data_IF_147360323415
#
_entry.id   IF_147360323415
#
_cell.length_a   1.000
_cell.length_b   1.000
_cell.length_c   1.000
_cell.angle_alpha   90.00
_cell.angle_beta   90.00
_cell.angle_gamma   90.00
#
_symmetry.space_group_name_H-M   'P 1'
#
loop_
_entity.id
_entity.type
_entity.pdbx_description
1 polymer ?
#
# COMPACT_ATOMS: atom_id res chain seq x y z
N UNK A 1 -14.03 -15.09 -22.49
CA UNK A 1 -14.01 -15.83 -21.09
C UNK A 1 -14.48 -14.84 -19.47
N UNK A 2 -15.30 -15.70 -19.04
CA UNK A 2 -15.83 -14.57 -17.93
C UNK A 2 -15.03 -14.21 -16.88
N UNK A 3 -13.54 -15.32 -16.30
CA UNK A 3 -12.72 -14.65 -15.73
C UNK A 3 -11.43 -13.86 -16.03
N UNK A 4 -11.94 -13.72 -17.35
CA UNK A 4 -10.90 -12.39 -17.59
C UNK A 4 -11.68 -11.21 -17.84
N UNK A 5 -12.95 -11.46 -18.30
CA UNK A 5 -14.18 -10.42 -18.06
C UNK A 5 -14.10 -9.90 -16.75
N UNK A 6 -14.12 -10.62 -15.60
CA UNK A 6 -14.12 -10.36 -14.35
C UNK A 6 -13.01 -9.65 -13.87
N UNK A 7 -11.80 -10.13 -14.12
CA UNK A 7 -10.26 -9.68 -13.61
C UNK A 7 -10.05 -8.07 -14.36
N UNK A 8 -11.05 -7.79 -15.79
CA UNK A 8 -10.35 -6.66 -16.36
C UNK A 8 -11.43 -5.83 -15.70
N UNK A 9 -12.97 -5.95 -15.00
CA UNK A 9 -13.77 -5.36 -14.31
C UNK A 9 -13.02 -5.04 -12.83
N UNK A 10 -12.65 -6.09 -12.20
CA UNK A 10 -11.74 -5.55 -10.87
C UNK A 10 -10.67 -4.59 -11.03
N UNK A 11 -9.81 -5.05 -11.90
CA UNK A 11 -8.93 -4.34 -12.59
C UNK A 11 -9.25 -2.62 -12.90
N UNK A 12 -10.33 -2.30 -13.55
CA UNK A 12 -10.77 -1.34 -13.95
C UNK A 12 -11.38 -0.42 -12.44
N UNK A 13 -12.16 -1.09 -11.63
CA UNK A 13 -12.35 -0.44 -10.20
C UNK A 13 -11.93 -0.46 -8.95
N UNK A 14 -10.75 -1.12 -8.80
CA UNK A 14 -10.05 -1.38 -7.45
C UNK A 14 -9.17 -1.25 -8.23
N UNK A 15 -8.36 -1.03 -9.47
CA UNK A 15 -6.84 -0.31 -9.83
C UNK A 15 -6.13 -1.75 -9.09
N UNK A 16 -6.30 -3.09 -8.91
CA UNK A 16 -5.42 -3.91 -8.89
C UNK A 16 -5.72 -5.01 -9.88
N UNK A 17 -4.78 -5.98 -9.92
CA UNK A 17 -4.51 -6.89 -10.84
C UNK A 17 -4.35 -8.21 -10.00
N UNK A 18 -5.59 -9.08 -10.89
CA UNK A 18 -6.49 -9.91 -9.89
C UNK A 18 -5.52 -11.40 -10.71
N UNK A 19 -4.47 -12.14 -9.92
CA UNK A 19 -4.11 -13.12 -10.99
C UNK A 19 -4.97 -14.08 -11.43
N UNK A 20 -5.40 -14.92 -12.76
CA UNK A 20 -6.14 -15.51 -13.13
C UNK A 20 -6.06 -17.30 -12.28
N UNK A 21 -4.67 -17.34 -11.65
CA UNK A 21 -4.89 -18.54 -10.86
C UNK A 21 -5.87 -18.13 -9.22
N UNK A 22 -5.96 -17.30 -8.95
CA UNK A 22 -6.81 -16.71 -8.12
C UNK A 22 -8.42 -17.02 -7.73
N UNK A 23 -9.20 -16.92 -8.94
CA UNK A 23 -10.51 -17.16 -9.63
C UNK A 23 -10.46 -18.99 -9.60
N UNK A 24 -9.68 -19.62 -9.82
CA UNK A 24 -9.60 -21.32 -9.49
C UNK A 24 -8.92 -21.49 -8.01
N UNK A 25 -8.18 -20.89 -7.49
CA UNK A 25 -7.70 -21.67 -5.86
C UNK A 25 -8.74 -20.56 -4.88
N UNK A 26 -9.27 -19.93 -5.29
CA UNK A 26 -10.08 -19.30 -4.23
C UNK A 26 -12.03 -18.63 -5.08
N UNK A 27 -12.75 -19.75 -5.70
CA UNK A 27 -13.74 -20.12 -6.50
C UNK A 27 -15.01 -19.76 -5.87
N UNK A 28 -14.83 -18.78 -4.67
CA UNK A 28 -15.94 -17.69 -4.37
C UNK A 28 -15.77 -16.25 -4.38
N UNK A 29 -17.00 -15.83 -4.00
CA UNK A 29 -17.22 -13.97 -4.17
C UNK A 29 -16.59 -13.51 -2.60
N UNK A 30 -16.51 -14.47 -1.77
CA UNK A 30 -16.19 -13.94 -0.21
C UNK A 30 -14.95 -14.15 -0.63
N UNK A 31 -14.32 -15.10 -0.68
CA UNK A 31 -12.54 -15.42 -0.94
C UNK A 31 -11.94 -13.99 -1.98
N UNK A 32 -12.69 -14.29 -2.58
CA UNK A 32 -12.24 -12.91 -3.77
C UNK A 32 -11.79 -11.62 -3.32
N UNK A 33 -13.18 -10.96 -2.43
CA UNK A 33 -13.18 -9.91 -1.95
C UNK A 33 -12.25 -9.78 -1.04
N UNK A 34 -12.14 -11.08 0.27
CA UNK A 34 -10.89 -10.93 1.08
C UNK A 34 -9.54 -10.21 0.12
N UNK A 35 -9.15 -10.95 -0.70
CA UNK A 35 -8.06 -11.36 -1.67
C UNK A 35 -7.56 -9.87 -2.29
N UNK A 36 -8.73 -8.76 -3.09
CA UNK A 36 -8.99 -7.75 -3.59
C UNK A 36 -8.64 -6.89 -1.77
N UNK A 37 -9.45 -7.27 -0.88
CA UNK A 37 -8.89 -6.21 0.27
C UNK A 37 -7.88 -6.19 0.58
N UNK A 38 -7.47 -7.46 1.18
CA UNK A 38 -5.83 -7.43 1.13
C UNK A 38 -4.90 -6.37 0.12
N UNK A 39 -5.24 -6.44 -1.33
CA UNK A 39 -4.33 -6.00 -1.85
C UNK A 39 -4.68 -4.41 -1.98
N UNK A 40 -5.48 -4.07 -2.00
CA UNK A 40 -6.20 -2.61 -1.79
C UNK A 40 -5.38 -2.10 -0.39
N UNK A 41 -5.16 -2.75 0.93
CA UNK A 41 -4.32 -2.40 1.94
C UNK A 41 -3.00 -2.29 1.58
N UNK A 42 -2.46 -3.22 1.21
CA UNK A 42 -1.18 -3.42 1.14
C UNK A 42 -0.67 -1.99 -0.04
N UNK A 43 -1.55 -1.60 -1.17
CA UNK A 43 -1.46 -0.69 -2.05
C UNK A 43 -1.35 0.83 -1.16
N UNK A 44 -2.09 1.42 -0.46
CA UNK A 44 -2.54 2.02 0.40
C UNK A 44 -1.06 2.07 1.46
N UNK A 45 -0.39 1.40 2.32
CA UNK A 45 0.31 1.16 3.05
C UNK A 45 1.73 1.86 2.29
N UNK A 46 1.90 1.35 1.43
CA UNK A 46 3.06 1.94 0.14
C UNK A 46 2.77 3.35 -0.04
N UNK A 47 1.96 3.76 -0.37
CA UNK A 47 1.61 5.08 -1.12
C UNK A 47 1.99 5.73 0.76
N UNK A 48 1.32 5.76 1.61
CA UNK A 48 1.35 6.14 3.15
C UNK A 48 3.25 6.33 3.12
N UNK A 49 3.71 5.31 3.08
CA UNK A 49 5.03 4.97 3.42
C UNK A 49 5.91 6.00 2.15
N UNK A 50 5.60 6.02 0.92
CA UNK A 50 6.38 6.69 -0.03
C UNK A 50 5.66 7.94 0.28
N UNK A 51 4.69 8.50 0.85
CA UNK A 51 5.20 10.34 1.07
C UNK A 51 5.35 10.81 2.74
N UNK A 52 5.70 9.48 3.54
CA UNK A 52 6.40 9.86 4.76
C UNK A 52 7.89 9.90 3.90
N UNK A 53 8.73 9.28 3.09
CA UNK A 53 9.89 9.23 2.65
C UNK A 53 10.24 10.63 2.08
N UNK A 54 8.94 10.88 1.19
CA UNK A 54 9.32 12.58 0.26
C UNK A 54 9.41 13.15 1.53
N UNK A 55 8.51 13.32 2.04
CA UNK A 55 8.77 13.70 3.28
C UNK A 55 10.12 14.19 4.11
N UNK A 56 10.45 12.69 4.67
CA UNK A 56 12.14 13.38 4.92
C UNK A 56 13.35 13.79 3.61
N UNK A 57 12.69 13.31 2.48
CA UNK A 57 13.81 13.72 1.35
C UNK A 57 13.76 15.46 1.09
N UNK A 58 12.81 16.13 1.33
CA UNK A 58 12.44 17.44 1.70
C UNK A 58 13.05 17.84 2.55
N UNK A 59 13.37 17.55 3.36
CA UNK A 59 13.92 18.34 4.64
C UNK A 59 15.41 18.48 4.27
N UNK A 60 16.24 19.66 4.40
CA UNK A 60 17.68 19.91 4.35
C UNK A 60 18.52 19.25 5.54
N UNK A 61 20.12 19.28 5.63
CA UNK A 61 20.75 18.44 6.16
C UNK A 61 20.56 19.25 7.94
N UNK A 62 20.77 20.60 7.79
CA UNK A 62 20.49 21.03 8.50
C UNK A 62 19.08 21.12 9.77
N UNK A 63 18.27 21.21 9.25
CA UNK A 63 16.42 20.78 9.79
C UNK A 63 16.62 19.48 9.88
N UNK A 64 17.07 18.35 9.60
CA UNK A 64 17.29 17.20 10.14
C UNK A 64 17.98 16.77 11.47
N UNK A 65 19.86 17.81 10.91
CA UNK A 65 20.21 17.87 12.31
C UNK A 65 19.77 18.54 13.41
N UNK A 66 18.72 19.19 13.58
CA UNK A 66 18.17 19.97 14.47
C UNK A 66 16.48 19.34 15.21
N UNK A 67 15.92 18.71 14.15
CA UNK A 67 15.16 17.35 14.55
C UNK A 67 15.22 16.34 15.57
N UNK A 68 16.80 15.94 14.66
CA UNK A 68 17.68 14.58 15.34
C UNK A 68 17.89 15.03 16.76
N UNK A 69 18.49 15.67 17.12
CA UNK A 69 19.11 16.81 18.36
C UNK A 69 18.11 17.06 19.54
N UNK A 70 16.90 17.22 18.96
CA UNK A 70 15.74 17.75 19.82
C UNK A 70 15.06 16.15 20.28
N UNK A 71 14.97 14.82 19.55
CA UNK A 71 14.28 14.10 19.76
C UNK A 71 15.40 13.41 21.06
N UNK A 72 16.78 13.21 20.80
CA UNK A 72 17.75 12.73 21.63
C UNK A 72 17.47 13.44 22.86
N UNK A 73 17.19 15.00 22.99
CA UNK A 73 16.98 15.49 24.83
C UNK A 73 15.32 15.33 25.13
N UNK A 74 14.72 15.16 24.35
CA UNK A 74 13.63 14.46 24.54
C UNK A 74 13.59 12.70 25.19
N UNK A 75 14.19 11.55 24.96
CA UNK A 75 14.80 10.88 25.13
C UNK A 75 15.28 10.32 26.36
N UNK A 76 16.20 11.29 27.26
CA UNK A 76 16.87 11.87 27.95
C UNK A 76 16.10 12.50 29.11
N UNK A 77 15.12 12.54 29.07
CA UNK A 77 13.84 13.46 30.39
C UNK A 77 13.03 12.25 30.60
#
# INVERSE_FOLDING_TARGET
MLATQLASRCRDAFQIEIPLRQFFDAPTIADLATSIAQQLAEASEATLFAQALAEIQQLSDEEAQTLLTTFEQEAHQ
#
